data_IF_946392183644
#
_entry.id   IF_946392183644
#
_cell.length_a   1.000
_cell.length_b   1.000
_cell.length_c   1.000
_cell.angle_alpha   90.00
_cell.angle_beta   90.00
_cell.angle_gamma   90.00
#
_symmetry.space_group_name_H-M   'P 1'
#
loop_
_entity.id
_entity.type
_entity.pdbx_description
1 polymer ?
#
# COMPACT_ATOMS: atom_id res chain seq x y z
N UNK A 1 12.64 -4.06 0.83
CA UNK A 1 12.93 -3.97 2.08
C UNK A 1 12.39 -3.64 2.95
N UNK A 2 11.16 -3.59 3.27
CA UNK A 2 9.83 -3.39 3.85
C UNK A 2 10.30 -2.59 5.56
N UNK A 3 10.80 -1.40 5.57
CA UNK A 3 11.08 -0.99 6.50
C UNK A 3 10.12 -0.51 7.27
N UNK A 4 8.67 -0.67 7.43
CA UNK A 4 7.89 -0.32 7.93
C UNK A 4 6.44 -1.36 8.33
N UNK A 5 7.30 -2.63 8.95
CA UNK A 5 6.63 -3.82 9.14
C UNK A 5 5.48 -3.52 10.40
N UNK A 6 4.45 -3.73 10.96
CA UNK A 6 3.75 -3.33 12.08
C UNK A 6 3.65 -1.91 12.61
N UNK A 7 3.17 -1.12 11.79
CA UNK A 7 3.07 0.35 12.32
C UNK A 7 1.69 0.61 12.94
N UNK A 8 0.50 -0.06 12.29
CA UNK A 8 -0.52 -0.29 13.21
C UNK A 8 -1.33 1.20 12.44
N UNK A 9 -3.06 1.18 12.36
CA UNK A 9 -3.42 1.95 11.47
C UNK A 9 -3.50 3.37 12.33
N UNK A 10 -3.78 3.50 13.76
CA UNK A 10 -3.80 4.69 14.19
C UNK A 10 -2.19 4.97 14.38
N UNK A 11 -1.29 4.62 13.79
CA UNK A 11 0.07 5.65 13.84
C UNK A 11 -0.06 5.64 12.53
N UNK A 12 -0.54 4.83 11.43
CA UNK A 12 -0.31 5.46 10.56
C UNK A 12 -1.40 7.09 9.85
N UNK A 13 -2.52 6.81 10.87
CA UNK A 13 -3.23 7.98 10.88
C UNK A 13 -2.79 9.19 11.34
N UNK A 14 -1.52 8.92 12.34
CA UNK A 14 -0.63 9.76 13.12
C UNK A 14 0.49 10.33 12.66
N UNK A 15 1.20 9.40 11.90
CA UNK A 15 2.26 9.91 11.44
C UNK A 15 2.51 11.21 9.83
N UNK A 16 3.58 11.57 10.08
CA UNK A 16 3.42 12.87 9.14
C UNK A 16 3.27 12.60 7.39
N UNK A 17 2.65 12.82 6.44
CA UNK A 17 2.30 12.91 5.31
C UNK A 17 3.04 11.95 4.68
N UNK A 18 4.31 12.51 4.70
CA UNK A 18 5.69 12.26 4.07
C UNK A 18 6.05 11.02 4.61
N UNK A 19 5.65 10.33 5.87
CA UNK A 19 6.17 8.82 6.11
C UNK A 19 5.25 8.28 5.90
N UNK A 20 4.15 8.24 5.26
CA UNK A 20 2.99 7.50 5.05
C UNK A 20 2.76 7.47 3.57
N UNK A 21 3.30 8.41 2.70
CA UNK A 21 3.14 8.33 1.33
C UNK A 21 4.95 7.42 1.43
N UNK A 22 6.13 7.77 1.91
CA UNK A 22 7.30 6.95 1.80
C UNK A 22 6.78 5.19 2.29
N UNK A 23 5.83 4.98 3.35
CA UNK A 23 5.38 3.55 3.56
C UNK A 23 4.59 2.78 2.66
N UNK A 24 3.79 3.65 1.79
CA UNK A 24 2.88 3.00 0.23
C UNK A 24 3.63 3.30 -0.52
N UNK A 25 4.47 4.09 -0.66
CA UNK A 25 5.37 3.88 -2.19
C UNK A 25 6.36 2.84 -1.92
N UNK A 26 6.17 2.23 -0.92
CA UNK A 26 7.35 0.59 -1.00
C UNK A 26 6.45 -0.60 -1.29
N UNK A 27 5.08 0.08 -1.13
CA UNK A 27 3.83 -1.15 -1.04
C UNK A 27 3.61 -1.11 -2.95
N UNK A 28 3.80 -0.04 -3.43
CA UNK A 28 3.27 -0.37 -5.10
C UNK A 28 4.31 0.47 -6.11
N UNK A 29 4.96 1.05 -5.49
CA UNK A 29 6.47 1.70 -6.23
C UNK A 29 5.74 2.72 -7.19
N UNK A 30 4.29 3.27 -6.79
CA UNK A 30 3.89 5.06 -7.48
C UNK A 30 4.03 5.62 -6.16
N UNK A 31 4.09 7.24 -6.85
CA UNK A 31 4.18 8.59 -5.81
C UNK A 31 2.67 8.72 -5.75
N UNK A 32 2.21 8.86 -7.00
CA UNK A 32 0.96 9.85 -6.94
C UNK A 32 -0.21 8.87 -6.32
N UNK A 33 -0.05 7.71 -6.60
CA UNK A 33 -1.42 6.51 -5.77
C UNK A 33 -0.79 6.63 -4.33
N UNK A 34 0.68 6.50 -4.33
CA UNK A 34 0.42 7.11 -2.26
C UNK A 34 0.58 8.57 -1.66
N UNK A 35 0.56 9.28 -2.44
CA UNK A 35 0.00 10.15 -2.23
C UNK A 35 -1.39 10.79 -1.86
N UNK A 36 -2.10 10.11 -2.75
CA UNK A 36 -3.53 10.28 -2.95
C UNK A 36 -3.78 9.82 -1.43
N UNK A 37 -3.49 8.71 -1.41
CA UNK A 37 -3.98 7.56 0.27
C UNK A 37 -3.96 8.30 1.22
N UNK A 38 -2.51 8.88 1.42
CA UNK A 38 -1.91 9.69 2.36
C UNK A 38 -2.35 11.20 2.68
N UNK A 39 -2.98 11.54 1.60
CA UNK A 39 -3.69 12.91 1.89
C UNK A 39 -5.57 12.69 2.38
N UNK A 40 -5.90 11.42 1.71
CA UNK A 40 -7.45 10.89 2.29
C UNK A 40 -7.46 10.21 3.86
N UNK A 41 -6.23 10.25 4.37
CA UNK A 41 -6.17 9.94 5.80
C UNK A 41 -7.42 11.39 6.85
N UNK A 42 -7.97 10.53 7.97
CA UNK A 42 -7.64 9.47 8.83
C UNK A 42 -8.56 8.63 7.97
N UNK A 43 -8.51 7.49 7.89
CA UNK A 43 -9.02 6.03 7.53
C UNK A 43 -9.53 5.00 8.78
N UNK A 44 -11.01 4.70 8.86
CA UNK A 44 -11.65 4.42 10.35
C UNK A 44 -11.43 2.75 10.50
N UNK A 45 -10.96 2.38 9.33
CA UNK A 45 -10.62 0.76 9.25
C UNK A 45 -9.72 0.75 8.43
N UNK A 46 -8.95 -0.29 8.32
CA UNK A 46 -8.09 -1.00 7.19
C UNK A 46 -8.74 -1.21 5.55
N UNK A 47 -10.29 -1.90 5.91
CA UNK A 47 -11.13 -2.21 5.02
C UNK A 47 -11.23 -0.79 4.08
N UNK A 48 -11.47 0.60 4.77
CA UNK A 48 -11.58 1.24 4.23
C UNK A 48 -10.21 2.22 2.87
N UNK A 49 -8.87 1.75 4.04
CA UNK A 49 -7.65 1.73 3.53
C UNK A 49 -7.49 1.07 2.47
N UNK A 50 -7.78 -0.91 1.77
CA UNK A 50 -7.52 -1.25 1.30
C UNK A 50 -8.52 -1.17 0.04
N UNK A 51 -9.74 -0.51 0.19
CA UNK A 51 -10.84 0.23 -0.62
C UNK A 51 -10.28 1.07 -1.71
N UNK A 52 -9.63 2.22 -0.77
CA UNK A 52 -9.55 3.55 -1.47
C UNK A 52 -8.04 2.70 -2.33
N UNK A 53 -7.37 2.12 -2.14
CA UNK A 53 -6.28 1.80 -2.41
C UNK A 53 -6.92 0.91 -3.81
N UNK A 54 -7.63 0.11 -3.42
CA UNK A 54 -8.09 -0.36 -4.91
C UNK A 54 -8.77 0.83 -6.30
N UNK A 55 -9.49 1.58 -5.66
CA UNK A 55 -9.77 2.48 -6.53
C UNK A 55 -9.43 3.21 -6.92
N UNK A 56 -7.94 4.15 -6.48
CA UNK A 56 -6.78 4.27 -6.64
C UNK A 56 -6.20 3.60 -7.85
N UNK A 57 -6.05 2.19 -7.68
CA UNK A 57 -5.35 1.19 -8.93
C UNK A 57 -5.84 1.10 -9.98
N UNK A 58 -7.01 1.48 -9.50
CA UNK A 58 -8.50 1.62 -10.90
C UNK A 58 -8.79 2.53 -11.75
N UNK A 59 -8.27 3.30 -11.04
CA UNK A 59 -7.61 4.90 -11.82
C UNK A 59 -6.24 5.02 -12.47
N UNK A 60 -5.38 4.07 -12.02
CA UNK A 60 -4.30 4.29 -12.72
C UNK A 60 -4.32 4.19 -14.60
N UNK A 61 -3.71 4.85 -15.02
CA UNK A 61 -3.21 4.68 -16.40
C UNK A 61 -2.66 3.10 -17.06
N UNK A 62 -2.84 2.75 -17.94
CA UNK A 62 -2.06 1.39 -18.39
C UNK A 62 -0.40 1.60 -18.08
N UNK A 63 0.16 2.69 -18.73
CA UNK A 63 1.50 3.35 -18.62
C UNK A 63 1.67 2.80 -17.06
N UNK A 64 1.26 4.02 -15.48
CA UNK A 64 1.71 3.58 -14.28
C UNK A 64 1.36 2.57 -14.17
N UNK A 65 0.20 1.52 -14.54
CA UNK A 65 0.00 -0.19 -14.21
C UNK A 65 1.33 -0.75 -14.74
N UNK A 66 2.00 -0.40 -15.87
CA UNK A 66 2.98 -1.25 -16.59
C UNK A 66 4.08 -0.50 -15.30
N UNK A 67 4.46 0.13 -15.12
CA UNK A 67 5.70 0.24 -14.27
C UNK A 67 5.80 0.04 -12.87
N UNK A 68 4.26 -0.03 -12.35
CA UNK A 68 3.78 -0.83 -11.02
C UNK A 68 4.32 -2.28 -11.11
N UNK A 69 3.94 -2.73 -12.44
CA UNK A 69 4.04 -4.07 -12.64
C UNK A 69 5.94 -4.75 -12.42
N UNK A 70 6.44 -3.79 -13.86
CA UNK A 70 7.84 -4.09 -13.61
C UNK A 70 8.27 -3.99 -12.29
N UNK A 71 8.39 -2.98 -11.21
CA UNK A 71 8.37 -2.52 -9.94
C UNK A 71 8.09 -4.50 -8.85
N UNK A 72 7.51 -4.70 -9.23
CA UNK A 72 6.63 -5.95 -8.43
C UNK A 72 7.52 -7.16 -9.20
N UNK A 73 7.33 -7.14 -10.75
CA UNK A 73 7.27 -8.25 -11.58
C UNK A 73 8.56 -8.74 -11.09
N UNK A 74 9.71 -8.09 -10.84
CA UNK A 74 11.63 -8.41 -10.54
C UNK A 74 11.09 -9.50 -9.25
N UNK A 75 9.81 -9.90 -8.60
CA UNK A 75 9.64 -10.64 -7.33
C UNK A 75 8.59 -11.96 -6.86
N UNK A 76 8.04 -12.26 -8.64
CA UNK A 76 7.36 -12.97 -8.95
C UNK A 76 5.89 -13.07 -9.93
N UNK A 77 5.75 -13.97 -10.65
CA UNK A 77 4.54 -14.31 -11.52
C UNK A 77 4.61 -13.83 -13.10
N UNK A 78 4.37 -14.89 -13.84
CA UNK A 78 3.93 -14.72 -15.51
C UNK A 78 2.41 -14.49 -15.28
N UNK A 79 1.47 -13.04 -15.20
CA UNK A 79 -0.02 -13.13 -15.69
C UNK A 79 0.00 -11.81 -15.24
N UNK A 80 1.06 -10.59 -15.47
CA UNK A 80 0.24 -9.68 -14.89
C UNK A 80 -0.14 -8.68 -15.22
N UNK A 81 -1.54 -9.07 -14.39
CA UNK A 81 -3.15 -8.34 -14.46
C UNK A 81 -2.99 -7.45 -13.12
N UNK A 82 -4.25 -6.09 -13.72
CA UNK A 82 -4.78 -5.54 -12.38
C UNK A 82 -5.34 -6.29 -11.21
N UNK A 83 -6.02 -7.08 -11.10
CA UNK A 83 -5.83 -8.02 -10.08
C UNK A 83 -4.86 -8.45 -8.98
N UNK A 84 -3.89 -8.57 -10.15
CA UNK A 84 -2.75 -9.91 -9.39
C UNK A 84 -1.89 -8.24 -8.61
N UNK A 85 -1.79 -7.12 -9.12
CA UNK A 85 -1.54 -6.30 -8.51
C UNK A 85 -2.00 -5.98 -7.80
N UNK A 86 -3.21 -5.51 -7.82
CA UNK A 86 -4.08 -5.60 -6.35
C UNK A 86 -3.67 -6.06 -5.15
N UNK A 87 -4.17 -7.71 -5.50
CA UNK A 87 -3.93 -8.32 -4.69
C UNK A 87 -2.52 -8.16 -3.86
N UNK A 88 -1.26 -8.55 -4.78
CA UNK A 88 -0.11 -7.56 -3.81
C UNK A 88 -0.09 -6.55 -3.15
N UNK A 89 -0.52 -5.58 -3.73
CA UNK A 89 -0.54 -4.16 -2.90
C UNK A 89 -1.30 -4.07 -1.46
N UNK A 90 -2.66 -4.99 -1.70
CA UNK A 90 -3.09 -5.25 -0.42
C UNK A 90 -2.45 -6.42 0.48
N UNK A 91 -1.63 -7.35 0.09
CA UNK A 91 -0.61 -7.74 0.59
C UNK A 91 0.51 -7.10 1.73
N UNK A 92 0.78 -6.16 0.82
CA UNK A 92 2.25 -5.35 1.69
C UNK A 92 1.83 -4.51 2.30
N UNK A 93 0.17 -3.87 2.19
CA UNK A 93 -0.26 -2.78 2.86
C UNK A 93 -0.99 -3.36 4.13
N UNK A 94 -1.30 -4.66 4.01
CA UNK A 94 -1.74 -5.48 5.40
C UNK A 94 -0.47 -5.49 6.19
N UNK A 95 0.83 -6.31 5.40
CA UNK A 95 2.20 -6.52 6.36
C UNK A 95 2.62 -5.10 6.58
N UNK A 96 2.45 -3.96 6.10
CA UNK A 96 2.76 -2.48 6.52
C UNK A 96 2.15 -1.77 8.29
N UNK A 97 0.57 -2.81 8.33
CA UNK A 97 -0.29 -2.10 9.03
C UNK A 97 0.71 -3.78 10.64
N UNK A 98 0.79 -4.88 10.35
CA UNK A 98 0.91 -5.67 10.85
C UNK A 98 -0.24 -6.42 11.51
N UNK A 99 -0.70 -7.18 12.37
CA UNK A 99 -1.62 -7.75 13.16
C UNK A 99 -2.65 -6.06 13.97
N UNK A 100 -3.38 -6.83 14.17
CA UNK A 100 -4.91 -5.67 14.70
C UNK A 100 -4.08 -4.94 15.96
N UNK A 101 -3.89 -6.35 16.53
CA UNK A 101 -3.34 -6.45 18.30
C UNK A 101 -1.54 -5.59 17.98
N UNK A 102 -1.13 -5.24 17.17
CA UNK A 102 0.44 -5.12 17.00
C UNK A 102 0.88 -6.29 17.44
N UNK A 103 2.41 -6.41 17.24
CA UNK A 103 3.38 -7.14 17.50
C UNK A 103 3.59 -7.24 19.11
N UNK A 104 3.25 -8.73 20.13
CA UNK A 104 3.66 -8.40 21.33
C UNK A 104 4.66 -7.94 21.70
N UNK A 105 4.84 -6.88 22.55
CA UNK A 105 5.98 -6.13 23.19
C UNK A 105 6.50 -7.30 23.95
N UNK A 106 7.70 -8.13 23.51
CA UNK A 106 8.57 -8.51 24.20
C UNK A 106 9.23 -8.04 25.37
#
# INVERSE_FOLDING_TARGET
MLMHQGIGLERFNQISRARAIHALFDCCCNVTWAATLADARPYPNRDALLAMADVELLALSQDDLDRALEAVVHEQVSGGSMAELAQITQARITRMLGPSEGYPEY
#
